data_IF_236102504993
#
_entry.id   IF_236102504993
#
_cell.length_a   1.000
_cell.length_b   1.000
_cell.length_c   1.000
_cell.angle_alpha   90.00
_cell.angle_beta   90.00
_cell.angle_gamma   90.00
#
_symmetry.space_group_name_H-M   'P 1'
#
loop_
_entity.id
_entity.type
_entity.pdbx_description
1 polymer ?
#
# COMPACT_ATOMS: atom_id res chain seq x y z
N UNK A 1 -26.25 2.36 -3.00
CA UNK A 1 -25.37 2.13 -4.24
C UNK A 1 -26.04 2.34 -5.40
N UNK A 2 -25.51 2.65 -6.69
CA UNK A 2 -25.88 2.76 -8.10
C UNK A 2 -26.01 1.39 -8.56
N UNK A 3 -27.33 1.10 -9.18
CA UNK A 3 -26.86 -0.16 -9.80
C UNK A 3 -25.69 -0.52 -11.02
N UNK A 4 -25.18 0.93 -11.45
CA UNK A 4 -24.06 0.53 -12.43
C UNK A 4 -22.80 1.08 -11.63
N UNK A 5 -22.50 0.53 -10.09
CA UNK A 5 -21.76 0.58 -9.46
C UNK A 5 -21.55 -1.12 -9.10
N UNK A 6 -22.73 -2.00 -9.00
CA UNK A 6 -22.53 -3.60 -9.09
C UNK A 6 -22.21 -4.40 -10.00
N UNK A 7 -22.60 -3.23 -11.46
CA UNK A 7 -22.15 -4.25 -12.24
C UNK A 7 -21.10 -4.02 -12.83
N UNK A 8 -20.11 -3.02 -12.17
CA UNK A 8 -18.92 -2.86 -12.57
C UNK A 8 -17.89 -4.00 -12.03
N UNK A 9 -18.11 -4.19 -10.56
CA UNK A 9 -17.80 -6.05 -9.94
C UNK A 9 -17.75 -7.00 -10.78
N UNK A 10 -16.83 -7.37 -11.34
CA UNK A 10 -16.30 -8.49 -12.06
C UNK A 10 -15.01 -9.11 -11.76
N UNK A 11 -14.72 -10.18 -12.03
CA UNK A 11 -13.10 -10.85 -12.68
C UNK A 11 -12.20 -9.97 -12.79
N UNK A 12 -11.54 -9.43 -12.71
CA UNK A 12 -10.76 -8.74 -13.42
C UNK A 12 -9.26 -9.66 -14.17
N UNK A 13 -8.45 -9.67 -15.18
CA UNK A 13 -6.83 -10.23 -15.31
C UNK A 13 -6.34 -9.09 -14.93
N UNK A 14 -5.01 -9.30 -14.54
CA UNK A 14 -4.38 -8.95 -14.19
C UNK A 14 -3.87 -7.42 -14.58
N UNK A 15 -3.61 -7.45 -16.08
CA UNK A 15 -3.86 -6.09 -16.83
C UNK A 15 -4.83 -5.53 -16.33
N UNK A 16 -5.91 -5.80 -16.55
CA UNK A 16 -7.12 -4.68 -16.10
C UNK A 16 -7.43 -4.73 -14.31
N UNK A 17 -6.68 -5.57 -13.76
CA UNK A 17 -6.22 -4.79 -12.23
C UNK A 17 -5.41 -3.49 -12.79
N UNK A 18 -4.41 -3.49 -13.19
CA UNK A 18 -3.74 -2.11 -13.05
C UNK A 18 -4.40 -1.15 -14.01
N UNK A 19 -4.65 -1.38 -14.42
CA UNK A 19 -5.79 -0.48 -15.35
C UNK A 19 -6.90 0.22 -14.72
N UNK A 20 -7.61 -0.56 -13.52
CA UNK A 20 -8.26 0.15 -13.12
C UNK A 20 -7.88 0.39 -11.69
N UNK A 21 -6.82 0.31 -11.67
CA UNK A 21 -5.21 1.06 -10.21
C UNK A 21 -5.14 2.30 -10.89
N UNK A 22 -4.97 2.42 -12.02
CA UNK A 22 -4.25 3.78 -12.75
C UNK A 22 -5.68 4.91 -12.89
N UNK A 23 -6.59 4.10 -13.58
CA UNK A 23 -8.11 4.90 -13.35
C UNK A 23 -8.50 5.55 -12.08
N UNK A 24 -8.60 4.75 -11.19
CA UNK A 24 -8.78 5.26 -9.81
C UNK A 24 -7.94 6.29 -9.29
N UNK A 25 -6.63 5.78 -9.27
CA UNK A 25 -5.10 6.69 -8.84
C UNK A 25 -5.91 8.04 -9.39
N UNK A 26 -5.92 8.08 -11.13
CA UNK A 26 -5.88 9.14 -11.62
C UNK A 26 -7.09 10.59 -11.32
N UNK A 27 -8.09 9.58 -11.02
CA UNK A 27 -9.27 10.78 -10.69
C UNK A 27 -9.14 11.59 -9.72
N UNK A 28 -8.39 10.93 -8.62
CA UNK A 28 -7.96 11.90 -7.56
C UNK A 28 -6.48 12.38 -7.48
N UNK A 29 -5.42 12.34 -8.22
CA UNK A 29 -3.92 11.75 -8.04
C UNK A 29 -3.22 13.39 -7.03
N UNK A 30 -4.01 14.42 -7.15
CA UNK A 30 -3.66 15.36 -6.30
C UNK A 30 -3.81 15.16 -4.65
N UNK A 31 -4.98 14.65 -4.36
CA UNK A 31 -5.24 14.31 -3.15
C UNK A 31 -4.86 13.37 -2.58
N UNK A 32 -4.30 11.86 -3.45
CA UNK A 32 -3.55 10.93 -2.58
C UNK A 32 -2.23 11.08 -2.60
N UNK A 33 -1.84 12.20 -3.24
CA UNK A 33 -0.52 12.78 -3.40
C UNK A 33 -0.32 13.67 -2.09
N UNK A 34 -0.95 14.23 -1.72
CA UNK A 34 -1.32 14.92 -0.55
C UNK A 34 -0.83 14.61 0.72
N UNK A 35 -1.99 13.44 0.89
CA UNK A 35 -1.94 12.54 1.86
C UNK A 35 -1.10 11.85 2.14
N UNK A 36 0.02 11.69 1.36
CA UNK A 36 1.69 10.59 1.05
C UNK A 36 2.77 11.44 1.49
N UNK A 37 2.11 12.85 1.08
CA UNK A 37 3.49 13.56 1.55
C UNK A 37 3.21 14.40 2.89
N UNK A 38 1.82 14.70 3.45
CA UNK A 38 1.67 14.73 5.25
C UNK A 38 2.77 13.67 5.70
N UNK A 39 2.38 12.62 5.58
CA UNK A 39 3.03 11.79 6.54
C UNK A 39 4.87 11.53 5.91
N UNK A 40 5.47 11.68 4.85
CA UNK A 40 6.27 11.52 4.32
C UNK A 40 7.39 12.43 4.59
N UNK A 41 6.82 14.02 4.60
CA UNK A 41 7.33 15.29 4.75
C UNK A 41 7.78 15.02 6.13
N UNK A 42 7.53 14.80 7.37
CA UNK A 42 7.86 14.66 8.55
C UNK A 42 8.97 13.51 8.63
N UNK A 43 8.92 12.47 7.66
CA UNK A 43 9.79 11.46 8.04
C UNK A 43 11.39 11.71 7.02
N UNK A 44 11.42 12.77 6.13
CA UNK A 44 12.16 13.26 5.02
C UNK A 44 12.67 14.18 5.95
N UNK A 45 12.05 15.05 7.12
CA UNK A 45 12.72 15.91 7.99
C UNK A 45 13.28 15.09 8.56
N UNK A 46 12.78 13.97 9.78
CA UNK A 46 13.71 13.58 10.64
C UNK A 46 14.85 12.81 9.77
N UNK A 47 14.76 12.00 8.85
CA UNK A 47 15.75 11.62 8.17
C UNK A 47 17.29 11.93 8.06
N UNK A 48 16.85 14.13 7.31
CA UNK A 48 17.73 15.07 7.26
C UNK A 48 18.72 15.45 8.61
N UNK A 49 17.35 15.52 9.71
CA UNK A 49 17.94 15.69 10.92
C UNK A 49 19.60 14.85 11.14
N UNK A 50 18.32 13.18 11.64
CA UNK A 50 19.52 12.02 12.40
C UNK A 50 20.39 12.20 11.20
N UNK A 51 20.66 11.90 10.17
CA UNK A 51 21.90 11.80 9.22
C UNK A 51 22.88 12.42 8.85
N UNK A 52 22.34 13.71 9.69
CA UNK A 52 22.95 14.89 9.64
C UNK A 52 24.85 14.96 10.46
N UNK A 53 24.24 14.42 11.64
CA UNK A 53 25.37 13.90 12.63
C UNK A 53 25.92 12.46 12.66
N UNK A 54 26.11 11.75 11.57
CA UNK A 54 26.15 10.24 12.10
C UNK A 54 27.86 10.32 11.91
N UNK A 55 28.31 10.13 12.85
CA UNK A 55 29.20 9.30 13.53
C UNK A 55 29.69 7.98 12.74
N UNK A 56 30.89 7.49 12.28
CA UNK A 56 30.58 6.07 11.32
C UNK A 56 29.91 4.88 12.93
N UNK A 57 28.95 4.66 13.39
CA UNK A 57 28.99 3.32 14.03
C UNK A 57 29.87 2.26 13.22
N UNK A 58 30.34 1.68 14.60
CA UNK A 58 30.85 0.11 13.61
C UNK A 58 29.64 -0.53 13.08
N UNK A 59 30.05 -1.36 11.40
CA UNK A 59 29.13 -1.74 11.12
C UNK A 59 27.97 -3.11 11.48
N UNK A 60 29.02 -3.62 12.94
CA UNK A 60 28.81 -4.27 13.63
C UNK A 60 27.28 -4.19 14.38
N UNK A 61 26.95 -3.04 14.54
CA UNK A 61 25.84 -2.58 14.76
C UNK A 61 25.26 -1.07 14.32
N UNK A 62 24.99 -1.39 13.38
CA UNK A 62 24.74 -0.39 12.25
C UNK A 62 23.40 -0.66 11.84
N UNK A 63 22.92 -2.34 11.92
CA UNK A 63 21.96 -2.90 11.73
C UNK A 63 20.65 -2.44 12.92
N UNK A 64 20.90 -2.50 13.83
CA UNK A 64 19.73 -1.91 15.07
C UNK A 64 18.67 -0.49 14.89
N UNK A 65 19.84 0.49 14.46
CA UNK A 65 18.99 1.64 14.56
C UNK A 65 18.35 1.61 13.12
N UNK A 66 19.03 0.89 11.73
CA UNK A 66 18.61 0.60 10.62
C UNK A 66 16.96 -0.07 10.43
N UNK A 67 16.71 -1.22 11.30
CA UNK A 67 15.84 -1.82 11.78
C UNK A 67 14.67 -0.80 12.40
N UNK A 68 15.48 0.04 13.44
CA UNK A 68 14.19 0.55 14.12
C UNK A 68 13.42 1.66 13.33
N UNK A 69 14.54 2.14 12.41
CA UNK A 69 13.68 2.90 11.51
C UNK A 69 13.32 2.36 10.49
N UNK A 70 13.50 1.68 9.59
CA UNK A 70 12.61 0.51 8.84
C UNK A 70 10.79 0.34 9.38
N UNK A 71 10.84 -0.06 10.64
CA UNK A 71 9.82 -0.10 11.50
C UNK A 71 8.94 0.94 11.54
N UNK A 72 9.86 2.36 11.93
CA UNK A 72 9.01 3.30 12.14
C UNK A 72 8.32 3.62 11.16
N UNK A 73 9.26 3.74 9.94
CA UNK A 73 8.91 4.08 8.70
C UNK A 73 7.81 3.65 7.86
N UNK A 74 8.12 2.28 7.80
CA UNK A 74 6.85 0.77 7.84
C UNK A 74 5.47 1.62 8.27
N UNK A 75 5.74 1.46 9.78
CA UNK A 75 4.13 1.86 10.12
C UNK A 75 3.37 3.03 10.36
N UNK A 76 4.48 4.37 10.13
CA UNK A 76 3.85 5.39 9.45
C UNK A 76 3.20 5.40 7.91
N UNK A 77 3.78 4.71 7.29
CA UNK A 77 3.41 4.30 5.55
C UNK A 77 2.34 3.43 5.99
N UNK A 78 2.06 3.16 6.73
CA UNK A 78 0.97 1.96 6.50
C UNK A 78 -0.09 2.84 6.99
N UNK A 79 -0.38 4.10 7.85
CA UNK A 79 -1.78 4.61 8.00
C UNK A 79 -1.74 6.06 6.87
N UNK A 80 -0.84 6.10 6.27
CA UNK A 80 -1.01 6.75 4.72
C UNK A 80 -1.64 6.17 3.67
N UNK A 81 -0.80 4.34 3.89
CA UNK A 81 -1.38 3.58 2.82
C UNK A 81 -2.99 3.15 3.33
N UNK A 82 -3.32 3.11 4.37
CA UNK A 82 -4.83 2.90 5.44
C UNK A 82 -5.61 4.21 4.94
N UNK A 83 -5.04 5.29 5.04
CA UNK A 83 -6.02 5.92 4.23
C UNK A 83 -6.55 6.07 3.06
N UNK A 84 -5.41 6.18 2.03
CA UNK A 84 -5.87 6.02 0.65
C UNK A 84 -6.53 5.15 0.18
N UNK A 85 -6.34 3.87 1.05
CA UNK A 85 -7.13 2.43 0.85
C UNK A 85 -8.52 2.82 0.99
N UNK A 86 -8.98 3.01 2.36
CA UNK A 86 -10.34 3.51 2.71
C UNK A 86 -10.76 4.43 1.74
N UNK A 87 -10.35 5.78 1.23
CA UNK A 87 -10.96 6.63 0.45
C UNK A 87 -10.85 6.13 -1.09
N UNK A 88 -9.95 5.43 -1.70
CA UNK A 88 -10.09 4.41 -2.42
C UNK A 88 -11.07 3.45 -2.98
N UNK A 89 -11.48 2.81 -1.43
CA UNK A 89 -12.12 1.68 -1.45
C UNK A 89 -13.40 2.43 -1.62
N UNK A 90 -14.09 3.24 -0.98
CA UNK A 90 -15.26 4.30 -0.86
C UNK A 90 -15.32 4.66 -2.81
N UNK A 91 -14.72 5.03 -3.42
CA UNK A 91 -14.86 5.62 -4.58
C UNK A 91 -14.95 4.50 -5.66
N UNK A 92 -13.99 3.35 -5.57
CA UNK A 92 -14.61 2.42 -6.42
C UNK A 92 -16.11 1.63 -5.75
N UNK A 93 -16.41 2.15 -5.08
CA UNK A 93 -17.51 1.17 -4.27
C UNK A 93 -19.17 2.54 -4.89
N UNK A 94 -18.13 3.47 -5.26
CA UNK A 94 -19.34 4.52 -5.96
C UNK A 94 -20.06 5.56 -4.74
N UNK A 95 -19.44 5.26 -3.33
CA UNK A 95 -19.76 5.90 -2.70
C UNK A 95 -19.30 7.56 -2.45
N UNK A 96 -18.42 7.31 -3.49
CA UNK A 96 -18.32 9.01 -3.57
C UNK A 96 -16.84 9.22 -2.46
N UNK A 97 -15.69 10.10 -3.22
CA UNK A 97 -14.46 9.96 -2.47
C UNK A 97 -14.86 11.22 -1.24
N UNK A 98 -14.48 10.88 0.15
CA UNK A 98 -14.59 11.46 0.96
C UNK A 98 -13.10 10.98 2.09
N UNK A 99 -12.28 12.16 2.22
CA UNK A 99 -11.36 11.90 2.30
C UNK A 99 -11.03 11.92 4.14
N UNK A 100 -12.07 13.01 4.71
CA UNK A 100 -12.36 12.85 6.04
C UNK A 100 -13.06 11.50 6.41
N UNK A 101 -13.96 10.79 6.03
CA UNK A 101 -13.94 9.66 6.44
C UNK A 101 -13.36 8.79 6.70
N UNK A 102 -12.36 8.48 5.24
CA UNK A 102 -11.37 8.00 5.40
C UNK A 102 -10.00 7.71 6.67
N UNK A 103 -9.79 8.95 7.03
CA UNK A 103 -8.88 9.56 7.91
C UNK A 103 -9.84 8.91 9.42
N UNK A 104 -11.06 9.37 9.92
CA UNK A 104 -11.52 8.35 10.70
C UNK A 104 -11.95 7.45 11.04
N UNK A 105 -11.95 6.51 10.06
CA UNK A 105 -11.94 5.03 9.77
C UNK A 105 -10.86 4.41 10.27
N UNK A 106 -9.59 4.95 9.55
CA UNK A 106 -8.39 4.68 10.10
C UNK A 106 -7.67 4.77 11.78
N UNK A 107 -8.39 6.28 12.20
CA UNK A 107 -8.08 5.92 13.87
C UNK A 107 -8.88 5.27 14.55
N UNK A 108 -10.14 4.91 14.05
CA UNK A 108 -11.04 3.77 15.15
C UNK A 108 -10.24 2.71 14.55
N UNK A 109 -9.53 2.05 13.34
CA UNK A 109 -8.89 1.04 13.54
C UNK A 109 -7.38 0.90 13.11
N UNK A 110 -6.66 1.62 14.12
CA UNK A 110 -4.93 2.30 14.00
C UNK A 110 -4.45 0.99 14.62
N UNK A 111 -5.56 0.68 15.69
CA UNK A 111 -4.64 -0.53 16.87
C UNK A 111 -4.52 -1.66 15.85
N UNK A 112 -6.06 -2.24 15.26
CA UNK A 112 -5.75 -3.07 14.32
C UNK A 112 -4.58 -3.08 13.35
N UNK A 113 -4.78 -1.93 12.65
CA UNK A 113 -3.59 -1.73 11.67
C UNK A 113 -2.61 -1.81 11.91
N UNK A 114 -1.91 -0.73 13.25
CA UNK A 114 -0.35 -1.34 13.53
C UNK A 114 -0.29 -2.62 13.89
N UNK A 115 -1.02 -3.39 14.94
CA UNK A 115 -0.74 -4.93 15.01
C UNK A 115 -0.37 -5.98 13.79
N UNK A 116 -1.66 -5.55 13.01
CA UNK A 116 -1.31 -5.72 11.21
C UNK A 116 -0.19 -6.07 10.70
N UNK A 117 0.45 -4.76 10.77
CA UNK A 117 1.88 -4.37 9.92
C UNK A 117 2.87 -5.04 11.19
N UNK A 118 2.92 -5.04 12.17
CA UNK A 118 3.84 -5.96 13.28
C UNK A 118 3.72 -7.01 13.27
N UNK A 119 2.55 -7.92 13.10
CA UNK A 119 2.74 -9.13 12.48
C UNK A 119 2.82 -9.51 11.15
N UNK A 120 2.97 -8.92 10.49
CA UNK A 120 3.28 -8.95 9.10
C UNK A 120 4.97 -8.77 8.84
N UNK A 121 5.52 -7.65 9.72
CA UNK A 121 6.63 -7.64 9.80
C UNK A 121 7.55 -9.20 10.70
N UNK A 122 7.02 -9.45 11.40
CA UNK A 122 7.42 -10.61 12.34
C UNK A 122 7.65 -11.90 11.39
N UNK A 123 6.44 -12.03 10.31
CA UNK A 123 5.84 -13.27 9.77
C UNK A 123 7.17 -12.96 8.47
N UNK A 124 7.76 -12.15 8.05
CA UNK A 124 8.62 -11.63 6.77
C UNK A 124 10.02 -12.07 7.36
N UNK A 125 10.23 -11.61 8.63
CA UNK A 125 11.26 -12.12 9.56
C UNK A 125 11.81 -13.10 9.78
N UNK A 126 11.00 -13.44 10.67
CA UNK A 126 10.88 -15.25 10.94
C UNK A 126 11.08 -16.35 9.46
N UNK A 127 10.31 -15.71 8.59
CA UNK A 127 10.14 -16.72 6.93
C UNK A 127 11.48 -16.30 6.82
N UNK A 128 11.99 -15.71 6.26
CA UNK A 128 13.38 -14.96 6.34
C UNK A 128 14.53 -15.73 6.70
N UNK A 129 14.52 -15.57 7.70
CA UNK A 129 15.20 -16.15 8.81
C UNK A 129 15.38 -17.66 8.67
N UNK A 130 14.52 -18.60 8.96
CA UNK A 130 14.53 -19.57 8.76
C UNK A 130 14.34 -20.35 6.95
N UNK A 131 14.04 -19.13 6.24
CA UNK A 131 14.90 -19.60 4.56
C UNK A 131 14.23 -18.09 4.03
N UNK A 132 14.74 -17.73 3.18
CA UNK A 132 14.79 -16.77 2.24
C UNK A 132 12.85 -16.77 1.77
N UNK A 133 12.80 -17.39 1.20
CA UNK A 133 11.86 -18.37 0.37
C UNK A 133 10.21 -18.33 1.08
N UNK A 134 10.11 -18.44 2.50
CA UNK A 134 8.86 -18.63 3.04
C UNK A 134 8.52 -16.70 3.32
N UNK A 135 9.99 -16.47 3.34
CA UNK A 135 10.10 -14.65 3.92
C UNK A 135 9.07 -13.90 2.67
N UNK A 136 10.02 -14.49 1.40
CA UNK A 136 9.06 -14.02 0.01
C UNK A 136 7.95 -14.33 0.42
N UNK A 137 7.16 -15.73 0.36
CA UNK A 137 5.84 -16.05 0.45
C UNK A 137 4.86 -15.22 1.46
N UNK A 138 5.35 -15.16 2.48
CA UNK A 138 4.72 -14.61 3.75
C UNK A 138 4.56 -12.83 3.00
N UNK A 139 5.36 -12.24 2.74
CA UNK A 139 5.56 -11.21 1.90
C UNK A 139 4.12 -10.69 0.74
N UNK A 140 4.46 -11.80 -0.37
CA UNK A 140 3.38 -11.61 -1.38
C UNK A 140 2.18 -11.35 -0.70
N UNK A 141 1.99 -13.04 -0.01
CA UNK A 141 0.56 -13.37 0.78
C UNK A 141 -0.04 -12.39 1.51
N UNK A 142 0.87 -11.61 2.54
CA UNK A 142 0.15 -10.33 3.60
C UNK A 142 0.29 -8.93 2.60
N UNK A 143 0.50 -9.34 1.49
CA UNK A 143 0.31 -8.04 0.59
C UNK A 143 -0.76 -6.76 1.06
N UNK A 144 -1.40 -7.02 0.67
CA UNK A 144 -3.10 -6.73 1.09
C UNK A 144 -3.96 -6.48 2.56
N UNK A 145 -3.29 -7.05 3.12
CA UNK A 145 -3.06 -6.51 4.94
C UNK A 145 -3.45 -5.37 5.50
N UNK A 146 -2.73 -4.23 4.92
CA UNK A 146 -3.29 -2.88 5.35
C UNK A 146 -4.89 -2.65 4.86
N UNK A 147 -4.98 -2.93 3.95
CA UNK A 147 -6.20 -2.98 2.96
C UNK A 147 -7.38 -3.64 3.96
N UNK A 148 -7.37 -4.87 3.89
CA UNK A 148 -7.92 -5.66 4.52
C UNK A 148 -8.20 -4.80 6.26
N UNK A 149 -6.62 -4.86 6.87
CA UNK A 149 -6.83 -4.51 8.31
C UNK A 149 -8.08 -2.89 8.60
N UNK A 150 -7.97 -2.01 7.14
CA UNK A 150 -8.63 -1.06 7.55
C UNK A 150 -10.43 -1.01 6.61
N UNK A 151 -10.20 -1.93 5.37
CA UNK A 151 -11.59 -1.69 4.92
C UNK A 151 -11.84 -3.30 5.11
N UNK A 152 -12.24 -4.22 5.33
CA UNK A 152 -12.97 -5.29 5.98
C UNK A 152 -13.41 -5.20 7.18
N UNK A 153 -14.49 -5.36 7.03
CA UNK A 153 -15.26 -5.11 8.55
C UNK A 153 -14.98 -6.64 9.35
N UNK A 154 -14.98 -7.77 8.52
CA UNK A 154 -14.67 -9.24 9.28
C UNK A 154 -13.31 -9.18 9.73
N UNK A 155 -12.45 -8.59 9.72
CA UNK A 155 -11.38 -8.50 10.60
C UNK A 155 -11.09 -7.53 11.74
N UNK A 156 -11.47 -8.76 12.42
CA UNK A 156 -11.15 -8.05 14.08
C UNK A 156 -9.86 -8.32 14.54
N UNK A 157 -9.13 -6.90 14.91
CA UNK A 157 -8.10 -7.18 15.96
C UNK A 157 -7.28 -7.35 14.45
N UNK A 158 -5.40 -7.45 14.60
CA UNK A 158 -4.39 -7.39 13.88
C UNK A 158 -4.40 -9.00 13.68
N UNK A 159 -4.66 -10.37 14.14
CA UNK A 159 -4.77 -11.48 14.32
C UNK A 159 -5.82 -12.03 13.32
N UNK A 160 -6.81 -11.18 13.06
CA UNK A 160 -7.96 -11.57 12.23
C UNK A 160 -7.77 -10.57 10.79
N UNK A 161 -7.16 -9.55 10.70
CA UNK A 161 -6.81 -8.65 9.85
C UNK A 161 -5.42 -9.45 8.50
N UNK A 162 -4.53 -10.64 9.67
CA UNK A 162 -3.45 -11.07 9.24
C UNK A 162 -4.11 -12.66 8.48
N UNK A 163 -4.97 -13.27 9.58
CA UNK A 163 -5.46 -14.21 9.27
C UNK A 163 -6.70 -14.08 7.60
N UNK A 164 -6.99 -13.56 8.22
CA UNK A 164 -8.09 -12.76 6.38
C UNK A 164 -7.59 -12.44 5.55
N UNK A 165 -6.41 -12.02 5.69
CA UNK A 165 -5.29 -11.75 4.14
C UNK A 165 -4.65 -12.87 3.85
N UNK A 166 -4.71 -13.41 4.38
CA UNK A 166 -3.57 -14.99 4.22
C UNK A 166 -4.94 -15.67 3.55
N UNK A 167 -6.27 -16.08 4.07
CA UNK A 167 -7.57 -16.68 3.47
C UNK A 167 -7.86 -16.26 2.24
N UNK A 168 -7.86 -15.00 2.31
CA UNK A 168 -7.94 -14.36 0.70
C UNK A 168 -7.18 -14.66 -0.77
N UNK A 169 -5.85 -14.87 0.06
CA UNK A 169 -4.78 -14.99 -0.84
C UNK A 169 -4.63 -16.64 -1.35
N UNK A 170 -5.51 -17.52 -0.23
CA UNK A 170 -5.13 -19.10 -0.54
C UNK A 170 -5.20 -19.50 -1.64
N UNK A 171 -5.57 -19.35 -2.55
CA UNK A 171 -6.29 -20.21 -3.97
C UNK A 171 -5.48 -19.13 -5.42
N UNK A 172 -5.24 -17.64 -4.72
CA UNK A 172 -5.00 -16.44 -5.94
C UNK A 172 -3.34 -15.85 -5.29
N UNK A 173 -2.49 -17.15 -5.47
CA UNK A 173 -1.19 -17.02 -5.29
C UNK A 173 -0.58 -16.29 -6.14
N UNK A 174 -0.26 -16.95 -7.55
CA UNK A 174 -0.13 -16.77 -8.69
C UNK A 174 -0.05 -15.40 -9.23
N UNK A 175 -1.97 -14.86 -9.23
CA UNK A 175 -2.30 -13.68 -9.22
C UNK A 175 -1.60 -12.39 -8.73
N UNK A 176 -1.64 -12.76 -7.09
CA UNK A 176 -1.07 -11.99 -6.38
C UNK A 176 0.51 -11.22 -7.03
N UNK A 177 1.10 -12.76 -7.22
CA UNK A 177 2.50 -12.38 -7.38
C UNK A 177 2.68 -11.56 -8.65
N UNK A 178 1.72 -11.77 -9.57
CA UNK A 178 1.95 -11.43 -10.94
C UNK A 178 1.45 -10.35 -11.03
N UNK A 179 0.63 -9.82 -10.08
CA UNK A 179 0.05 -8.33 -10.12
C UNK A 179 1.02 -7.54 -9.84
N UNK A 180 1.43 -7.73 -8.59
CA UNK A 180 2.57 -7.26 -7.93
C UNK A 180 4.13 -7.24 -8.44
N UNK A 181 3.80 -8.15 -9.04
CA UNK A 181 5.75 -8.05 -9.91
C UNK A 181 5.63 -7.31 -11.11
N UNK A 182 4.18 -7.10 -11.89
CA UNK A 182 4.25 -5.89 -12.92
C UNK A 182 4.43 -4.50 -12.66
N UNK A 183 3.79 -4.08 -11.26
CA UNK A 183 3.37 -3.01 -11.12
C UNK A 183 4.72 -2.28 -10.48
N UNK A 184 5.40 -3.39 -9.51
CA UNK A 184 7.19 -3.42 -9.20
C UNK A 184 8.03 -2.96 -10.10
N UNK A 185 7.63 -4.10 -11.04
CA UNK A 185 8.59 -3.27 -12.47
C UNK A 185 8.26 -1.95 -12.87
N UNK A 186 7.04 -1.68 -12.74
CA UNK A 186 6.81 -0.19 -13.73
C UNK A 186 7.26 0.60 -12.82
N UNK A 187 7.38 0.71 -11.04
CA UNK A 187 8.00 1.52 -10.27
C UNK A 187 9.38 1.67 -10.38
N UNK A 188 9.82 0.20 -10.58
CA UNK A 188 11.33 -0.04 -10.18
C UNK A 188 12.14 1.08 -11.76
N UNK A 189 11.04 0.79 -12.83
CA UNK A 189 11.65 1.49 -14.22
C UNK A 189 11.69 2.86 -14.22
N UNK A 190 10.25 3.75 -12.67
CA UNK A 190 10.47 4.42 -13.01
C UNK A 190 11.53 5.05 -12.05
N UNK A 191 11.91 4.88 -10.65
CA UNK A 191 13.05 4.95 -9.65
C UNK A 191 14.32 4.33 -10.61
N UNK A 192 14.49 3.64 -11.58
CA UNK A 192 15.99 3.54 -12.17
C UNK A 192 16.04 4.68 -13.24
N UNK A 193 14.91 5.36 -13.93
CA UNK A 193 14.91 6.27 -14.30
C UNK A 193 15.42 7.63 -13.66
N UNK A 194 15.03 8.11 -12.64
CA UNK A 194 14.88 9.06 -11.89
C UNK A 194 16.44 8.89 -11.58
N UNK A 195 17.41 7.79 -11.04
CA UNK A 195 18.37 7.81 -10.35
C UNK A 195 19.92 7.84 -11.83
N UNK A 196 19.26 6.89 -12.73
CA UNK A 196 19.90 7.76 -14.51
C UNK A 196 20.25 9.27 -14.38
N UNK A 197 18.39 10.12 -14.22
CA UNK A 197 18.65 11.63 -14.61
C UNK A 197 19.26 12.16 -13.95
N UNK A 198 19.33 12.13 -12.47
CA UNK A 198 20.36 12.49 -11.18
C UNK A 198 21.67 12.16 -11.59
N UNK A 199 22.33 11.19 -12.06
CA UNK A 199 23.55 10.85 -12.82
C UNK A 199 23.67 11.76 -13.92
N UNK A 200 23.37 11.87 -14.72
CA UNK A 200 23.15 12.79 -16.09
C UNK A 200 22.99 14.55 -15.70
N UNK A 201 22.08 14.98 -14.33
CA UNK A 201 22.27 15.99 -13.97
C UNK A 201 23.08 16.38 -12.98
N UNK A 202 23.88 15.55 -12.10
CA UNK A 202 25.28 15.43 -11.36
C UNK A 202 26.34 16.63 -11.44
N UNK A 203 26.65 16.86 -12.92
CA UNK A 203 27.92 17.11 -13.04
C UNK A 203 27.72 19.01 -13.25
N UNK A 204 26.12 19.39 -13.89
CA UNK A 204 26.01 20.65 -13.52
C UNK A 204 25.26 21.04 -12.29
N UNK A 205 24.97 20.48 -11.51
CA UNK A 205 24.36 20.15 -10.25
C UNK A 205 25.05 19.53 -8.97
N UNK A 206 25.96 19.91 -8.43
CA UNK A 206 26.69 19.31 -7.64
C UNK A 206 26.15 18.61 -6.63
N UNK A 207 25.39 19.27 -5.99
CA UNK A 207 24.49 19.23 -4.93
C UNK A 207 24.41 17.33 -5.10
N UNK A 208 23.67 17.34 -6.05
CA UNK A 208 23.10 15.79 -6.59
C UNK A 208 23.68 14.95 -6.70
N UNK A 209 25.34 15.54 -6.53
CA UNK A 209 26.57 14.16 -6.21
C UNK A 209 26.93 13.91 -4.56
N UNK A 210 25.78 14.17 -3.82
CA UNK A 210 25.79 13.67 -2.34
C UNK A 210 24.57 12.59 -2.25
N UNK A 211 25.18 12.02 -1.62
CA UNK A 211 24.60 10.86 -1.62
C UNK A 211 22.85 10.94 -0.89
N UNK A 212 22.92 12.00 0.43
CA UNK A 212 21.82 12.53 0.91
C UNK A 212 21.05 13.41 0.44
N UNK A 213 21.47 13.83 -0.77
CA UNK A 213 20.52 14.93 -1.95
C UNK A 213 19.86 13.70 -2.88
N UNK A 214 20.43 12.48 -3.27
CA UNK A 214 19.84 11.29 -3.73
C UNK A 214 18.94 10.63 -3.04
N UNK A 215 19.01 10.28 -1.98
CA UNK A 215 18.40 9.26 -1.12
C UNK A 215 16.75 10.64 -0.39
N UNK A 216 17.28 11.96 0.00
CA UNK A 216 15.79 12.89 -0.10
C UNK A 216 14.67 12.52 -1.68
N UNK A 217 15.98 13.08 -3.02
CA UNK A 217 14.66 12.50 -4.35
C UNK A 217 14.39 11.36 -4.01
N UNK A 218 14.95 10.31 -3.85
CA UNK A 218 14.19 9.22 -4.15
C UNK A 218 12.94 8.75 -2.98
N UNK A 219 13.25 9.40 -2.08
CA UNK A 219 12.34 9.06 -0.52
C UNK A 219 11.14 10.01 -0.72
N UNK A 220 11.53 11.71 -1.28
CA UNK A 220 10.12 12.30 -1.93
C UNK A 220 9.50 11.83 -2.90
N UNK A 221 10.08 11.33 -4.05
CA UNK A 221 9.50 10.30 -5.07
C UNK A 221 8.60 9.42 -4.71
N UNK A 222 8.57 8.82 -3.43
CA UNK A 222 7.70 7.95 -2.91
C UNK A 222 6.39 8.32 -2.87
N UNK A 223 6.01 9.60 -2.97
CA UNK A 223 4.91 10.28 -2.77
C UNK A 223 4.22 10.19 -4.31
N UNK A 224 4.84 9.74 -5.17
CA UNK A 224 4.38 10.44 -6.65
C UNK A 224 3.85 9.14 -6.93
N UNK A 225 4.47 7.76 -6.67
CA UNK A 225 4.37 6.39 -7.01
C UNK A 225 3.31 5.43 -6.22
N UNK A 226 3.52 5.95 -4.79
CA UNK A 226 3.03 4.98 -3.59
C UNK A 226 1.64 4.95 -3.45
N UNK A 227 0.75 6.10 -4.13
CA UNK A 227 -0.71 6.20 -4.51
C UNK A 227 -1.39 5.14 -5.35
N UNK A 228 -0.60 4.69 -6.39
CA UNK A 228 -0.59 3.46 -7.35
C UNK A 228 -0.36 2.30 -7.08
N UNK A 229 0.50 2.22 -5.91
CA UNK A 229 0.62 0.67 -5.17
C UNK A 229 0.07 0.56 -4.19
N UNK A 230 -0.62 1.45 -3.54
CA UNK A 230 -2.55 1.92 -2.70
C UNK A 230 -3.71 1.15 -3.30
N UNK A 231 -3.35 1.91 -5.07
CA UNK A 231 -4.46 1.39 -5.66
C UNK A 231 -4.81 0.03 -6.55
N UNK A 232 -3.55 -0.50 -6.52
CA UNK A 232 -3.17 -1.72 -6.92
C UNK A 232 -3.62 -2.83 -6.25
N UNK A 233 -3.30 -2.78 -4.81
CA UNK A 233 -3.58 -3.00 -3.75
C UNK A 233 -5.04 -2.74 -3.32
N UNK A 234 -5.85 -1.90 -3.67
CA UNK A 234 -7.26 -2.21 -3.04
C UNK A 234 -7.96 -2.58 -4.23
N UNK A 235 -7.56 -2.25 -5.36
CA UNK A 235 -8.52 -3.14 -6.46
C UNK A 235 -8.07 -4.67 -6.72
N UNK A 236 -7.17 -5.04 -6.28
CA UNK A 236 -6.71 -6.69 -5.99
C UNK A 236 -7.35 -6.99 -4.58
N UNK A 237 -7.32 -6.28 -3.85
CA UNK A 237 -8.58 -7.25 -2.79
C UNK A 237 -9.52 -7.38 -3.29
N UNK A 238 -10.14 -6.19 -3.96
CA UNK A 238 -11.97 -6.65 -4.00
C UNK A 238 -12.01 -7.48 -5.28
N UNK A 239 -11.01 -7.66 -6.27
CA UNK A 239 -10.81 -9.09 -7.18
C UNK A 239 -10.91 -10.30 -6.27
N UNK A 240 -10.06 -10.14 -5.26
CA UNK A 240 -10.18 -11.30 -4.23
C UNK A 240 -11.05 -11.70 -3.79
N UNK A 241 -12.07 -11.06 -3.57
CA UNK A 241 -13.11 -11.21 -2.39
C UNK A 241 -14.51 -12.01 -3.50
N UNK A 242 -14.37 -11.04 -4.84
CA UNK A 242 -14.82 -11.27 -5.93
C UNK A 242 -15.13 -12.77 -5.93
N UNK A 243 -13.73 -13.26 -6.29
CA UNK A 243 -13.25 -14.90 -6.32
C UNK A 243 -13.52 -15.96 -5.59
N UNK A 244 -13.65 -15.28 -4.07
CA UNK A 244 -13.43 -15.94 -3.03
C UNK A 244 -15.34 -16.38 -2.49
N UNK A 245 -15.47 -15.10 -2.30
CA UNK A 245 -16.88 -15.51 -1.83
C UNK A 245 -17.79 -14.41 -2.49
N UNK A 246 -17.65 -14.57 -3.68
CA UNK A 246 -18.17 -13.66 -4.59
C UNK A 246 -19.56 -12.22 -4.40
N UNK A 247 -18.57 -11.93 -3.92
CA UNK A 247 -19.06 -10.30 -3.97
C UNK A 247 -19.87 -9.67 -4.27
N UNK A 248 -19.82 -9.74 -5.93
CA UNK A 248 -20.29 -9.10 -6.75
C UNK A 248 -22.10 -9.62 -6.69
N UNK A 249 -22.22 -10.92 -6.59
CA UNK A 249 -23.61 -11.37 -5.89
C UNK A 249 -24.41 -11.09 -4.83
N UNK A 250 -23.43 -10.83 -3.44
CA UNK A 250 -24.00 -10.76 -2.30
C UNK A 250 -24.59 -8.72 -3.02
N UNK A 251 -23.80 -8.16 -3.64
CA UNK A 251 -24.11 -6.57 -3.55
C UNK A 251 -24.89 -6.68 -4.45
N UNK A 252 -25.12 -7.39 -5.72
CA UNK A 252 -26.00 -7.48 -6.50
C UNK A 252 -27.68 -7.94 -5.79
N UNK A 253 -28.03 -9.02 -4.90
CA UNK A 253 -28.77 -9.50 -4.00
C UNK A 253 -29.12 -7.76 -3.25
N UNK A 254 -28.21 -7.44 -2.74
CA UNK A 254 -28.22 -6.49 -1.81
C UNK A 254 -29.20 -5.37 -2.06
N UNK A 255 -28.59 -5.30 -3.31
CA UNK A 255 -28.91 -3.98 -4.25
C UNK A 255 -30.94 -3.68 -4.99
N UNK A 256 -31.07 -5.66 -5.23
CA UNK A 256 -32.31 -5.71 -5.68
C UNK A 256 -33.18 -6.02 -4.66
N UNK A 257 -33.26 -6.34 -2.88
CA UNK A 257 -33.91 -6.31 -2.05
C UNK A 257 -33.91 -5.18 -1.00
N UNK A 258 -33.66 -3.53 -1.78
CA UNK A 258 -33.32 -2.55 -1.13
C UNK A 258 -35.05 -1.67 -2.14
N UNK A 259 -35.95 -2.08 -1.25
CA UNK A 259 -37.44 -1.67 -1.89
C UNK A 259 -36.95 0.01 -2.47
N UNK A 260 -37.63 0.38 -3.75
CA UNK A 260 -37.32 1.74 -4.43
C UNK A 260 -38.21 2.59 -3.50
N UNK A 261 -37.68 3.30 -2.38
CA UNK A 261 -38.41 4.42 -1.90
C UNK A 261 -38.65 5.42 -2.97
N UNK A 262 -40.03 5.74 -3.31
CA UNK A 262 -40.21 6.32 -4.40
C UNK A 262 -40.10 7.68 -3.46
#
# INVERSE_FOLDING_TARGET
>A
MTASAASALRPRTVTEIVDAAFSLMRARYGAYVAVTMIIEVPILVLRAAVYSDVHPTPASIAWIPAGIELLAVSLMASIAQGVCAAAMSADYLGQGFRLSRAIVRVRERVATLVAAVLLLWLAIIVGTVLLLIPGVYAAFRLAIVVCVAVVDERATGGIGAVRRAWELGRHQMQRVFLTLLFIGLIVQIFLFALRAGMGVLAPSWPALRSLRAQELVMSASGCLYYPLMVAVQTVLYYDLRIRNEALDVEMMSAALGTPATA
#
